data_IF_985960729342
#
_entry.id   IF_985960729342
#
_cell.length_a   1.000
_cell.length_b   1.000
_cell.length_c   1.000
_cell.angle_alpha   90.00
_cell.angle_beta   90.00
_cell.angle_gamma   90.00
#
_symmetry.space_group_name_H-M   'P 1'
#
loop_
_entity.id
_entity.type
_entity.pdbx_description
1 polymer ?
#
# COMPACT_ATOMS: atom_id res chain seq x y z
N UNK A 1 8.66 18.98 0.73
CA UNK A 1 8.98 18.77 2.12
C UNK A 1 8.41 18.11 2.73
N UNK A 2 9.04 17.44 3.86
CA UNK A 2 8.92 15.86 4.51
C UNK A 2 7.91 16.22 5.48
N UNK A 3 6.73 15.86 5.53
CA UNK A 3 5.48 15.79 6.57
C UNK A 3 5.97 14.87 7.73
N UNK A 4 5.71 15.44 8.80
CA UNK A 4 5.92 14.90 9.98
C UNK A 4 5.04 14.64 10.43
N UNK A 5 4.40 13.31 11.20
CA UNK A 5 3.43 13.01 11.67
C UNK A 5 3.53 12.65 13.23
N UNK A 6 2.74 12.93 14.25
CA UNK A 6 2.88 12.19 15.73
C UNK A 6 1.27 11.61 15.91
N UNK A 7 1.86 9.82 16.20
CA UNK A 7 1.60 9.15 16.45
C UNK A 7 0.85 8.68 17.83
N UNK A 8 -0.45 8.64 18.45
CA UNK A 8 -0.07 7.79 19.78
C UNK A 8 -0.70 6.60 19.63
N UNK A 9 0.44 6.03 20.18
CA UNK A 9 0.93 4.12 20.65
C UNK A 9 0.30 3.21 22.03
N UNK A 10 0.12 4.55 22.23
CA UNK A 10 -0.35 4.08 24.21
C UNK A 10 -0.68 4.89 25.05
N UNK A 11 -1.31 5.07 26.30
CA UNK A 11 -1.61 5.99 27.03
C UNK A 11 -1.62 7.31 27.16
N UNK A 12 0.36 7.20 27.43
CA UNK A 12 1.07 8.26 27.38
C UNK A 12 2.30 8.08 26.33
N UNK A 13 2.07 7.21 25.41
CA UNK A 13 2.92 7.01 23.90
C UNK A 13 3.06 7.84 23.07
N UNK A 14 3.68 8.24 22.27
CA UNK A 14 3.70 9.19 21.05
C UNK A 14 5.05 8.20 20.10
N UNK A 15 4.99 8.54 18.64
CA UNK A 15 6.26 8.39 18.18
C UNK A 15 5.86 9.11 17.09
N UNK A 16 7.07 10.14 16.31
CA UNK A 16 7.14 10.71 15.87
C UNK A 16 7.60 10.04 14.13
N UNK A 17 6.73 10.16 13.37
CA UNK A 17 7.33 9.73 11.88
C UNK A 17 7.83 10.36 10.85
N UNK A 18 8.28 9.97 9.90
CA UNK A 18 8.69 10.68 8.39
C UNK A 18 7.30 10.00 7.75
N UNK A 19 6.39 10.73 6.97
CA UNK A 19 5.62 9.85 6.41
C UNK A 19 6.82 9.49 4.88
N UNK A 20 7.71 10.29 4.59
CA UNK A 20 8.89 9.13 3.61
C UNK A 20 8.85 7.98 4.10
N UNK A 21 9.14 7.64 5.26
CA UNK A 21 9.31 6.14 5.32
C UNK A 21 7.98 5.06 5.93
N UNK A 22 7.08 5.99 5.25
CA UNK A 22 5.78 4.86 5.37
C UNK A 22 5.33 4.41 4.27
N UNK A 23 5.10 2.92 4.57
CA UNK A 23 5.44 1.69 3.49
C UNK A 23 3.42 1.67 3.49
N UNK A 24 2.87 1.18 4.61
CA UNK A 24 2.07 0.49 4.38
C UNK A 24 0.66 0.77 5.54
N UNK A 25 0.19 0.57 5.73
CA UNK A 25 -0.97 0.75 6.98
C UNK A 25 -2.17 -1.23 6.93
N UNK A 26 -2.12 -1.36 7.99
CA UNK A 26 -2.76 -2.47 8.10
C UNK A 26 -4.21 -2.22 9.36
N UNK A 27 -5.51 -2.75 9.19
CA UNK A 27 -6.32 -2.92 9.90
C UNK A 27 -6.45 -4.35 10.71
N UNK A 28 -6.22 -4.05 12.24
CA UNK A 28 -6.48 -5.83 12.84
C UNK A 28 -6.40 -5.47 14.30
N UNK A 29 -7.37 -6.45 14.46
CA UNK A 29 -8.12 -6.33 15.50
C UNK A 29 -8.88 -5.13 16.24
N UNK A 30 -9.13 -4.47 15.34
CA UNK A 30 -9.93 -3.52 15.78
C UNK A 30 -9.08 -2.46 16.48
N UNK A 31 -7.08 -2.43 16.00
CA UNK A 31 -6.52 -1.33 16.11
C UNK A 31 -6.22 -1.15 14.46
N UNK A 32 -5.38 0.13 14.46
CA UNK A 32 -4.85 0.16 13.01
C UNK A 32 -3.01 0.58 13.57
N UNK A 33 -2.09 -0.76 12.36
CA UNK A 33 -0.67 -0.84 12.17
C UNK A 33 -0.44 0.09 11.38
N UNK A 34 0.81 0.96 11.49
CA UNK A 34 1.45 1.81 10.55
C UNK A 34 2.40 1.04 10.41
N UNK A 35 3.18 0.19 9.16
CA UNK A 35 4.30 0.47 8.92
C UNK A 35 5.30 0.92 8.13
N UNK A 36 6.05 1.96 9.06
CA UNK A 36 7.29 2.56 8.74
C UNK A 36 8.74 2.34 8.70
N UNK A 37 9.64 2.87 9.45
CA UNK A 37 10.74 2.35 10.29
C UNK A 37 10.53 0.97 10.79
N UNK A 38 9.93 1.74 11.42
CA UNK A 38 8.86 0.76 13.16
C UNK A 38 7.82 0.21 12.92
N UNK A 39 7.26 -0.79 13.54
CA UNK A 39 5.60 -0.86 13.22
C UNK A 39 5.27 -0.26 14.97
N UNK A 40 3.89 0.14 14.15
CA UNK A 40 3.18 0.97 15.22
C UNK A 40 1.65 0.99 14.93
N UNK A 41 1.28 0.23 16.16
CA UNK A 41 -0.14 0.27 16.60
C UNK A 41 -0.85 1.40 17.24
N UNK A 42 -1.93 1.82 17.23
CA UNK A 42 -2.19 2.44 17.38
C UNK A 42 -4.11 2.32 17.38
N UNK A 43 -4.98 3.06 18.83
CA UNK A 43 -6.26 2.60 18.69
C UNK A 43 -7.07 3.93 17.94
N UNK A 44 -6.72 4.67 16.80
CA UNK A 44 -7.27 5.13 15.89
C UNK A 44 -7.75 4.20 15.14
N UNK A 45 -8.76 4.58 14.24
CA UNK A 45 -9.27 3.65 13.20
C UNK A 45 -8.40 3.65 12.21
N UNK A 46 -9.02 2.95 11.06
CA UNK A 46 -7.87 2.07 10.02
C UNK A 46 -8.54 3.72 9.13
N UNK A 47 -9.89 4.24 8.94
CA UNK A 47 -10.46 5.36 7.75
C UNK A 47 -9.50 6.79 8.48
N UNK A 48 -9.67 7.39 10.05
CA UNK A 48 -9.09 8.40 10.09
C UNK A 48 -7.67 7.95 10.26
N UNK A 49 -6.47 7.01 10.84
CA UNK A 49 -4.95 6.98 10.04
C UNK A 49 -5.03 7.31 8.65
N UNK A 50 -5.74 6.64 7.40
CA UNK A 50 -5.45 7.02 6.31
C UNK A 50 -5.72 8.01 5.70
N UNK A 51 -6.85 9.09 6.36
CA UNK A 51 -7.33 10.37 6.41
C UNK A 51 -6.39 11.44 6.71
N UNK A 52 -5.54 11.32 8.02
CA UNK A 52 -4.82 11.86 8.38
C UNK A 52 -3.33 11.71 7.78
N UNK A 53 -2.87 10.59 7.62
CA UNK A 53 -1.45 10.39 6.83
C UNK A 53 -1.72 11.15 5.39
N UNK A 54 -2.65 10.28 4.77
CA UNK A 54 -2.88 11.19 3.20
C UNK A 54 -1.93 10.57 2.31
N UNK A 55 -1.43 11.20 1.36
CA UNK A 55 -0.61 11.52 0.53
C UNK A 55 -0.73 10.41 -0.43
N UNK A 56 0.45 9.52 -0.72
CA UNK A 56 0.14 8.94 -1.78
C UNK A 56 -0.09 7.14 -1.42
N UNK A 57 -0.56 7.39 -0.14
CA UNK A 57 -1.63 5.96 0.18
C UNK A 57 -2.76 5.76 -0.67
N UNK A 58 -2.99 4.40 -0.92
CA UNK A 58 -4.11 3.93 -2.06
C UNK A 58 -4.23 2.81 -1.13
N UNK A 59 -5.90 2.96 -1.17
CA UNK A 59 -6.51 1.80 0.08
C UNK A 59 -6.87 0.68 -1.55
N UNK A 60 -6.07 -0.30 -1.13
CA UNK A 60 -6.04 -1.60 -1.73
C UNK A 60 -7.16 -2.97 -1.15
N UNK A 61 -7.38 -2.88 -0.03
CA UNK A 61 -8.08 -4.02 0.60
C UNK A 61 -8.79 -3.23 1.32
N UNK A 62 -9.89 -3.96 2.14
CA UNK A 62 -10.84 -3.51 3.40
C UNK A 62 -9.93 -3.02 4.63
N UNK A 63 -8.79 -3.66 4.55
CA UNK A 63 -8.07 -3.39 6.33
C UNK A 63 -6.50 -2.92 5.90
N UNK A 64 -6.64 -3.15 4.05
CA UNK A 64 -5.04 -2.21 3.87
C UNK A 64 -5.27 -1.14 2.80
N UNK A 65 -4.20 -0.45 3.36
CA UNK A 65 -3.78 0.66 1.96
C UNK A 65 -2.26 0.80 2.22
N UNK A 66 -1.86 0.62 0.89
CA UNK A 66 -0.31 1.28 0.35
C UNK A 66 0.28 2.15 -0.03
N UNK A 67 1.67 2.83 0.70
CA UNK A 67 2.29 4.02 -0.29
C UNK A 67 2.87 3.37 -1.68
N UNK A 68 2.27 3.76 -2.69
CA UNK A 68 2.61 4.00 -3.96
C UNK A 68 3.82 3.76 -4.49
N UNK A 69 4.90 5.02 -4.16
CA UNK A 69 5.80 4.83 -4.23
C UNK A 69 7.04 3.59 -3.70
N UNK A 70 6.08 3.13 -2.64
CA UNK A 70 6.78 1.87 -2.21
C UNK A 70 6.62 0.33 -2.73
N UNK A 71 5.43 0.52 -3.82
CA UNK A 71 5.09 -0.78 -4.80
C UNK A 71 6.51 -1.27 -5.66
N UNK A 72 6.58 -2.18 -5.01
CA UNK A 72 7.96 -3.05 -6.00
C UNK A 72 7.28 -3.77 -6.99
N UNK A 73 6.28 -4.53 -6.93
CA UNK A 73 5.57 -5.31 -7.64
C UNK A 73 3.91 -5.42 -7.56
N UNK A 74 3.56 -5.84 -8.15
CA UNK A 74 1.66 -6.32 -8.39
C UNK A 74 1.16 -7.57 -9.11
N UNK A 75 0.46 -8.48 -8.64
CA UNK A 75 -0.33 -8.96 -9.29
C UNK A 75 -2.03 -9.03 -9.36
N UNK A 76 -2.76 -9.80 -9.77
CA UNK A 76 -4.28 -9.00 -9.83
C UNK A 76 -4.58 -9.58 -8.51
N UNK A 77 -3.78 -10.28 -8.09
CA UNK A 77 -4.38 -10.66 -6.05
C UNK A 77 -3.81 -10.19 -5.29
N UNK A 78 -2.16 -9.59 -5.51
CA UNK A 78 -1.60 -8.80 -4.42
C UNK A 78 -0.73 -8.09 -4.49
N UNK A 79 0.17 -7.06 -3.70
CA UNK A 79 1.03 -5.97 -4.28
C UNK A 79 2.12 -6.74 -3.66
N UNK A 80 3.03 -6.31 -3.95
CA UNK A 80 4.97 -6.48 -3.13
C UNK A 80 5.06 -4.69 -2.60
N UNK A 81 5.29 -5.01 -0.87
CA UNK A 81 6.17 -3.59 -0.64
C UNK A 81 7.14 -4.57 0.20
N UNK A 82 8.36 -4.12 0.36
CA UNK A 82 9.11 -4.60 1.16
C UNK A 82 8.85 -6.41 0.43
N UNK A 83 9.11 -7.06 1.90
CA UNK A 83 9.07 -8.57 1.87
C UNK A 83 7.62 -8.59 1.91
N UNK A 84 6.66 -8.03 1.89
CA UNK A 84 5.04 -8.64 2.40
C UNK A 84 4.27 -8.12 1.38
N UNK A 85 3.51 -9.54 1.25
CA UNK A 85 2.55 -9.29 -0.07
C UNK A 85 0.85 -9.05 0.55
N UNK A 86 0.93 -7.72 -0.08
CA UNK A 86 -0.81 -6.95 0.40
C UNK A 86 -1.93 -7.66 -0.37
N UNK A 87 -2.97 -7.95 -0.01
CA UNK A 87 -3.82 -8.60 -0.58
C UNK A 87 -4.35 -6.99 -1.55
N UNK A 88 -4.84 -7.66 -2.60
CA UNK A 88 -5.28 -6.47 -3.41
C UNK A 88 -6.76 -6.97 -3.58
N UNK A 89 -8.24 -6.48 -3.19
CA UNK A 89 -9.31 -6.97 -3.42
C UNK A 89 -10.17 -6.57 -4.30
N UNK A 90 -10.74 -7.18 -5.02
CA UNK A 90 -11.54 -7.55 -5.96
C UNK A 90 -12.17 -6.01 -6.50
N UNK A 91 -12.66 -5.35 -5.50
CA UNK A 91 -13.39 -3.61 -5.35
C UNK A 91 -12.32 -2.53 -5.57
N UNK A 92 -11.27 -2.70 -5.38
CA UNK A 92 -10.07 -2.11 -5.47
C UNK A 92 -9.54 -2.40 -6.34
N UNK A 93 -9.30 -3.65 -7.26
CA UNK A 93 -8.48 -3.72 -8.04
C UNK A 93 -8.63 -2.99 -9.54
N UNK A 94 -9.76 -2.36 -9.91
CA UNK A 94 -9.85 -2.11 -11.20
C UNK A 94 -9.09 -0.24 -10.59
N UNK A 95 -9.27 0.17 -9.77
CA UNK A 95 -8.91 1.53 -9.85
C UNK A 95 -7.56 1.27 -9.20
N UNK A 96 -6.97 0.46 -8.92
CA UNK A 96 -5.36 0.26 -8.17
C UNK A 96 -4.72 0.27 -9.92
N UNK A 97 -4.76 -0.66 -10.87
CA UNK A 97 -4.28 -0.68 -11.69
C UNK A 97 -4.68 -0.19 -13.02
N UNK A 98 -6.32 1.01 -13.30
CA UNK A 98 -6.11 1.92 -13.42
C UNK A 98 -4.88 3.03 -13.13
N UNK A 99 -4.69 3.99 -11.92
CA UNK A 99 -4.17 4.69 -11.28
C UNK A 99 -2.66 4.04 -11.57
N UNK A 100 -2.09 2.87 -11.45
CA UNK A 100 -0.54 2.38 -11.68
C UNK A 100 -0.38 2.38 -13.11
N UNK A 101 -1.25 2.03 -13.97
CA UNK A 101 -0.60 2.53 -15.73
C UNK A 101 -1.02 3.77 -16.31
N UNK A 102 -1.97 4.68 -15.21
CA UNK A 102 -2.18 6.24 -15.40
C UNK A 102 -0.30 6.91 -15.05
N UNK A 103 -0.26 6.40 -13.92
CA UNK A 103 1.14 6.93 -13.76
C UNK A 103 2.38 6.13 -13.51
N UNK A 104 2.88 5.11 -14.55
CA UNK A 104 3.92 4.80 -14.88
C UNK A 104 3.75 4.51 -16.10
N UNK A 105 5.50 4.52 -16.91
CA UNK A 105 5.50 3.71 -18.19
C UNK A 105 5.30 2.76 -18.41
N UNK A 106 4.70 1.64 -19.56
CA UNK A 106 4.37 0.52 -19.36
C UNK A 106 5.03 0.19 -20.48
N UNK A 107 6.41 -0.63 -20.27
CA UNK A 107 7.47 -0.96 -21.11
C UNK A 107 6.41 -2.00 -21.92
N UNK A 108 5.84 -2.34 -22.89
CA UNK A 108 5.67 -3.63 -23.56
C UNK A 108 6.75 -4.76 -24.65
N UNK A 109 6.96 -6.06 -23.99
CA UNK A 109 7.64 -6.69 -24.78
C UNK A 109 6.72 -7.32 -26.15
N UNK A 110 6.95 -6.95 -26.91
CA UNK A 110 6.14 -7.86 -28.17
C UNK A 110 6.01 -9.20 -27.75
N UNK A 111 4.87 -9.72 -28.53
CA UNK A 111 4.85 -11.04 -28.38
C UNK A 111 5.61 -11.58 -28.91
N UNK A 112 6.08 -12.53 -28.80
CA UNK A 112 6.41 -13.92 -29.62
C UNK A 112 5.94 -14.56 -29.92
N UNK A 113 5.47 -14.55 -31.40
CA UNK A 113 4.34 -15.51 -31.88
C UNK A 113 4.45 -17.21 -31.16
N UNK A 114 4.20 -17.50 -30.54
CA UNK A 114 4.03 -18.82 -30.27
C UNK A 114 3.50 -19.40 -31.73
N UNK A 115 4.50 -20.03 -32.99
CA UNK A 115 3.58 -20.76 -33.48
C UNK A 115 3.14 -21.84 -33.37
N UNK A 116 1.95 -22.19 -33.94
CA UNK A 116 1.19 -23.06 -33.98
C UNK A 116 2.17 -24.67 -34.12
N UNK A 117 2.68 -25.27 -33.55
CA UNK A 117 3.17 -27.31 -34.39
C UNK A 117 1.93 -27.22 -34.58
N UNK A 118 1.24 -27.70 -35.70
CA UNK A 118 0.45 -28.56 -36.22
C UNK A 118 1.17 -29.99 -35.81
N UNK A 119 0.73 -31.41 -34.99
CA UNK A 119 0.63 -32.31 -34.90
C UNK A 119 -0.82 -32.74 -34.69
#
# INVERSE_FOLDING_TARGET
MNKVIIIKTGRNKFNRINLDDLKYIQASKGRTIVFCKEKLNTATSFKDVVAVLGGNLFQCHRSFAVNIDFVESFTNDTILVGSKNIPLGAMYKSAFLEFMFAKNTLIKTTPTKKTKSKK
#
